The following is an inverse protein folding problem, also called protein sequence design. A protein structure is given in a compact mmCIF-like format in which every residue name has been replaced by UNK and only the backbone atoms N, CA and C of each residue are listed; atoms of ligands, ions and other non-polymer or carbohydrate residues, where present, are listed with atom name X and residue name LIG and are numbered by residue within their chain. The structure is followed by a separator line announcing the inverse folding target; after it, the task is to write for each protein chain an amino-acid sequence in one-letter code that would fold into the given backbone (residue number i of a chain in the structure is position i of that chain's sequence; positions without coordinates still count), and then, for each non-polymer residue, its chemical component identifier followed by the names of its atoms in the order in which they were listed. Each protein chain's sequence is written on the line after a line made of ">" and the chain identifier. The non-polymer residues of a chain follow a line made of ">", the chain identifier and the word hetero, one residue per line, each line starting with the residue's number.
data_IF_304356038752
#
_entry.id   IF_304356038752
#
_cell.length_a   1.000
_cell.length_b   1.000
_cell.length_c   1.000
_cell.angle_alpha   90.00
_cell.angle_beta   90.00
_cell.angle_gamma   90.00
#
_symmetry.space_group_name_H-M   'P 1'
#
loop_
_entity.id
_entity.type
_entity.pdbx_description
1 polymer ?
#
# COMPACT_ATOMS: atom_id res chain seq x y z
N UNK A 1 -5.98 2.39 -18.66
CA UNK A 1 -4.63 2.01 -17.65
C UNK A 1 -4.83 2.51 -16.42
N UNK A 2 -4.26 2.06 -15.29
CA UNK A 2 -3.81 2.28 -13.79
C UNK A 2 -2.58 2.84 -13.56
N UNK A 3 -2.50 3.38 -12.43
CA UNK A 3 -1.28 4.21 -11.87
C UNK A 3 -1.49 4.60 -10.84
N UNK A 4 0.00 4.35 -9.76
CA UNK A 4 -0.07 5.45 -8.58
C UNK A 4 0.41 7.19 -8.97
N UNK A 5 -0.65 7.84 -8.13
CA UNK A 5 -0.30 9.06 -7.90
C UNK A 5 1.19 9.22 -7.12
N UNK A 6 2.32 9.68 -7.97
CA UNK A 6 3.76 10.01 -7.11
C UNK A 6 3.81 11.00 -6.67
N UNK A 7 3.57 12.35 -7.38
CA UNK A 7 3.52 13.20 -6.84
C UNK A 7 2.41 14.31 -7.49
N UNK A 8 1.75 15.32 -6.55
CA UNK A 8 0.26 16.09 -6.73
C UNK A 8 0.43 17.60 -6.09
N UNK A 9 0.73 18.46 -6.47
CA UNK A 9 0.28 19.76 -5.86
C UNK A 9 -0.82 20.03 -6.43
N UNK A 10 -1.54 20.28 -5.40
CA UNK A 10 -3.05 21.06 -5.32
C UNK A 10 -3.26 22.34 -5.52
N UNK A 11 -2.34 23.46 -5.26
CA UNK A 11 -2.12 24.33 -5.36
C UNK A 11 -1.82 25.18 -7.16
N UNK A 12 -1.46 23.81 -7.67
CA UNK A 12 -0.91 24.26 -9.48
C UNK A 12 -1.53 23.40 -9.75
N UNK A 13 -2.76 22.59 -9.33
CA UNK A 13 -3.87 21.84 -10.14
C UNK A 13 -3.56 20.73 -10.97
N UNK A 14 -2.00 20.16 -10.50
CA UNK A 14 -1.62 18.76 -11.50
C UNK A 14 -1.05 18.16 -10.36
N UNK A 15 -1.12 16.97 -11.00
CA UNK A 15 0.01 15.89 -10.11
C UNK A 15 1.05 14.56 -11.35
N UNK A 16 1.14 13.59 -10.76
CA UNK A 16 1.81 12.74 -11.77
C UNK A 16 1.22 11.20 -11.51
N UNK A 17 1.22 10.80 -12.53
CA UNK A 17 0.48 9.43 -12.26
C UNK A 17 1.46 8.50 -12.99
N UNK A 18 2.34 7.25 -12.04
CA UNK A 18 3.38 6.36 -12.27
C UNK A 18 2.58 4.90 -13.18
N UNK A 19 3.22 4.31 -14.10
CA UNK A 19 2.61 2.68 -14.15
C UNK A 19 3.53 1.91 -13.20
N UNK A 20 3.08 0.91 -13.31
CA UNK A 20 4.24 -0.55 -12.88
C UNK A 20 5.59 -0.72 -13.68
N UNK A 21 5.72 -0.08 -14.83
CA UNK A 21 6.95 0.21 -15.34
C UNK A 21 7.59 1.30 -15.02
N UNK A 22 6.82 1.84 -13.91
CA UNK A 22 8.05 3.56 -14.07
C UNK A 22 7.69 4.40 -14.72
N UNK A 23 6.62 4.23 -16.30
CA UNK A 23 6.80 5.11 -16.80
C UNK A 23 5.47 6.65 -16.12
N UNK A 24 5.47 7.53 -16.28
CA UNK A 24 5.33 8.78 -15.68
C UNK A 24 4.38 9.72 -16.21
N UNK A 25 3.09 10.18 -16.00
CA UNK A 25 2.10 10.51 -17.01
C UNK A 25 2.05 12.25 -16.05
N UNK A 26 1.77 13.11 -16.44
CA UNK A 26 1.10 14.35 -16.09
C UNK A 26 0.23 14.14 -16.32
N UNK A 27 -0.68 14.79 -15.17
CA UNK A 27 -2.53 14.92 -15.45
C UNK A 27 -3.03 16.91 -14.67
N UNK A 28 -3.84 17.52 -15.52
CA UNK A 28 -4.18 17.92 -14.58
C UNK A 28 -5.34 18.28 -13.82
N UNK A 29 -5.57 18.83 -13.05
CA UNK A 29 -7.41 18.76 -12.39
C UNK A 29 -8.48 19.03 -13.61
N UNK A 30 -8.09 19.40 -14.98
CA UNK A 30 -8.98 19.50 -15.45
C UNK A 30 -9.38 17.68 -16.57
N UNK A 31 -8.51 17.19 -15.99
CA UNK A 31 -8.66 15.97 -16.24
C UNK A 31 -9.72 15.08 -15.55
N UNK A 32 -10.45 15.36 -14.48
CA UNK A 32 -11.28 15.04 -14.29
C UNK A 32 -12.52 15.11 -14.38
N UNK A 33 -13.72 14.83 -14.41
CA UNK A 33 -14.98 14.67 -14.34
C UNK A 33 -15.52 15.46 -13.35
N UNK A 34 -15.11 15.15 -12.07
CA UNK A 34 -15.58 16.07 -10.54
C UNK A 34 -14.33 16.40 -10.34
N UNK A 35 -14.28 17.81 -9.82
CA UNK A 35 -13.21 18.80 -9.53
C UNK A 35 -13.13 17.99 -8.02
N UNK A 36 -14.25 17.86 -6.91
CA UNK A 36 -13.63 17.08 -6.07
C UNK A 36 -12.85 15.90 -5.49
N UNK A 37 -13.48 14.96 -6.69
CA UNK A 37 -12.17 13.86 -6.63
C UNK A 37 -10.67 14.17 -6.77
N UNK A 38 -10.21 15.15 -7.67
CA UNK A 38 -9.30 15.87 -7.94
C UNK A 38 -8.58 16.25 -6.00
N UNK A 39 -9.15 16.99 -5.57
CA UNK A 39 -9.15 17.89 -4.53
C UNK A 39 -9.09 16.84 -2.99
N UNK A 40 -9.17 16.28 -3.50
CA UNK A 40 -9.18 14.46 -2.47
C UNK A 40 -8.16 14.05 -2.47
N UNK A 41 -7.35 13.73 -3.80
CA UNK A 41 -6.18 12.83 -4.05
C UNK A 41 -4.89 12.96 -3.31
N UNK A 42 -4.69 11.81 -3.12
CA UNK A 42 -3.29 12.51 -2.28
C UNK A 42 -2.14 11.19 -2.98
N UNK A 43 -0.86 11.98 -2.94
CA UNK A 43 0.06 10.78 -3.25
C UNK A 43 -0.11 9.76 -2.92
N UNK A 44 0.12 8.68 -3.95
CA UNK A 44 0.23 7.03 -3.42
C UNK A 44 -1.59 6.10 -3.53
N UNK A 45 -2.15 7.50 -3.85
CA UNK A 45 -4.50 6.67 -4.74
C UNK A 45 -3.57 6.09 -5.94
N UNK A 46 -4.59 5.12 -6.47
CA UNK A 46 -4.38 5.02 -7.35
C UNK A 46 -5.70 5.82 -8.56
N UNK A 47 -4.93 5.82 -10.10
CA UNK A 47 -5.75 6.52 -10.80
C UNK A 47 -5.88 5.70 -12.18
N UNK A 48 -7.35 5.28 -12.36
CA UNK A 48 -7.69 5.01 -13.49
C UNK A 48 -7.54 6.14 -14.45
N UNK A 49 -7.10 6.14 -15.95
CA UNK A 49 -6.66 6.64 -16.97
C UNK A 49 -6.80 6.52 -18.49
N UNK A 50 -6.73 7.50 -19.52
CA UNK A 50 -6.35 6.78 -20.77
C UNK A 50 -5.27 8.32 -20.96
N UNK A 51 -4.32 7.35 -21.99
CA UNK A 51 -3.29 8.54 -22.65
C UNK A 51 -3.80 9.09 -23.28
N UNK A 52 -3.51 10.59 -23.49
CA UNK A 52 -3.96 11.70 -24.36
C UNK A 52 -2.99 12.22 -24.64
N UNK A 53 -2.65 13.11 -25.74
CA UNK A 53 -1.78 14.45 -25.96
C UNK A 53 -1.95 15.55 -25.83
N UNK A 54 -0.92 16.42 -25.45
CA UNK A 54 -1.38 17.86 -24.96
C UNK A 54 -0.77 18.44 -26.56
N UNK A 55 -1.42 19.92 -26.48
CA UNK A 55 -0.80 20.87 -27.47
C UNK A 55 -0.21 20.55 -28.31
N UNK A 56 1.25 20.25 -27.78
CA UNK A 56 2.56 19.76 -28.41
C UNK A 56 2.66 18.75 -28.07
N UNK A 57 1.77 17.56 -28.14
CA UNK A 57 2.10 15.75 -28.98
C UNK A 57 2.59 15.55 -27.33
N UNK A 58 2.86 15.85 -26.69
CA UNK A 58 3.65 15.09 -25.40
C UNK A 58 2.32 14.40 -24.43
N UNK A 59 2.46 12.87 -24.35
CA UNK A 59 1.60 11.63 -23.76
C UNK A 59 1.68 12.68 -22.22
N UNK A 60 0.23 12.23 -21.72
CA UNK A 60 -0.88 12.73 -20.73
C UNK A 60 -2.02 12.17 -20.06
N UNK A 61 -1.75 12.04 -19.01
CA UNK A 61 -2.88 10.93 -18.22
C UNK A 61 -4.44 12.34 -18.93
N UNK A 62 -5.32 11.49 -18.95
CA UNK A 62 -6.53 12.07 -19.57
C UNK A 62 -7.56 11.33 -18.92
N UNK A 63 -8.62 11.88 -18.88
CA UNK A 63 -10.70 10.91 -18.01
C UNK A 63 -9.78 10.28 -16.79
N UNK A 64 -8.99 11.03 -16.15
CA UNK A 64 -8.58 10.59 -14.58
C UNK A 64 -10.04 10.65 -13.79
N UNK A 65 -9.78 9.39 -13.73
CA UNK A 65 -11.13 8.82 -11.87
C UNK A 65 -9.98 8.08 -10.72
N UNK A 66 -10.14 8.88 -9.88
CA UNK A 66 -9.66 7.73 -8.37
C UNK A 66 -10.46 6.52 -8.53
N UNK A 67 -9.69 5.55 -8.39
CA UNK A 67 -9.66 3.88 -8.65
C UNK A 67 -9.54 3.22 -6.90
N UNK A 68 -10.57 2.43 -6.73
CA UNK A 68 -10.31 1.38 -5.33
C UNK A 68 -8.90 0.76 -5.48
N UNK A 69 -8.83 1.07 -4.24
CA UNK A 69 -7.55 0.09 -3.92
C UNK A 69 -8.30 -1.57 -3.00
N UNK A 70 -8.30 -2.29 -4.10
CA UNK A 70 -9.43 -3.32 -3.92
C UNK A 70 -7.98 -4.58 -3.01
N UNK A 71 -6.79 -4.29 -3.37
CA UNK A 71 -5.66 -5.04 -2.89
C UNK A 71 -5.85 -4.91 -0.89
N UNK A 72 -5.48 -3.00 -1.00
CA UNK A 72 -5.52 -2.63 0.63
C UNK A 72 -6.84 -2.99 1.40
N UNK A 73 -7.72 -2.51 0.41
CA UNK A 73 -9.57 -3.08 1.09
C UNK A 73 -9.32 -4.55 1.77
N UNK A 74 -9.04 -4.99 0.91
CA UNK A 74 -9.50 -6.58 0.88
C UNK A 74 -7.83 -7.09 2.29
N UNK A 75 -6.74 -6.69 2.26
CA UNK A 75 -6.14 -6.96 3.53
C UNK A 75 -6.32 -6.38 4.96
N UNK A 76 -6.90 -5.07 4.62
CA UNK A 76 -7.63 -4.96 6.04
C UNK A 76 -8.95 -5.44 6.51
N UNK A 77 -9.80 -5.68 5.52
CA UNK A 77 -11.17 -6.43 6.14
C UNK A 77 -10.45 -7.66 6.34
N UNK A 78 -9.22 -8.56 6.09
CA UNK A 78 -9.22 -10.09 5.95
C UNK A 78 -7.77 -10.00 6.71
N UNK A 79 -7.25 -9.68 6.87
CA UNK A 79 -6.06 -9.37 7.20
C UNK A 79 -5.56 -10.10 9.03
N UNK A 80 -7.17 -10.17 9.54
CA UNK A 80 -6.97 -10.21 11.23
C UNK A 80 -7.76 -11.89 11.01
N UNK A 81 -8.53 -12.28 10.15
CA UNK A 81 -9.52 -13.33 9.84
C UNK A 81 -8.69 -14.39 8.91
N UNK A 82 -8.59 -14.22 7.75
CA UNK A 82 -8.40 -15.39 7.19
C UNK A 82 -6.85 -16.11 7.10
N UNK A 83 -6.06 -15.58 7.60
CA UNK A 83 -4.97 -16.29 7.95
C UNK A 83 -5.30 -17.63 8.79
N UNK A 84 -6.61 -17.83 9.69
CA UNK A 84 -6.62 -19.04 10.41
C UNK A 84 -8.01 -19.63 9.92
N UNK A 85 -8.79 -18.64 8.87
CA UNK A 85 -9.58 -19.45 7.91
C UNK A 85 -9.43 -20.64 6.82
N UNK A 86 -10.28 -22.02 7.52
CA UNK A 86 -9.44 -22.68 6.34
C UNK A 86 -10.38 -22.80 4.55
N UNK A 87 -11.31 -21.89 4.84
CA UNK A 87 -12.30 -21.41 3.73
C UNK A 87 -11.97 -19.70 3.75
N UNK A 88 -11.18 -19.75 2.25
CA UNK A 88 -10.82 -18.66 2.28
C UNK A 88 -9.17 -18.16 1.99
N UNK A 89 -8.29 -19.27 2.95
CA UNK A 89 -6.87 -18.85 3.10
C UNK A 89 -6.38 -19.01 1.61
N UNK A 90 -6.84 -20.03 0.80
CA UNK A 90 -5.92 -20.01 -0.48
C UNK A 90 -6.23 -18.21 -1.21
N UNK A 91 -7.52 -17.84 -0.86
CA UNK A 91 -7.66 -16.16 -1.12
C UNK A 91 -6.78 -15.62 -1.15
N UNK A 92 -6.29 -15.83 0.43
CA UNK A 92 -5.41 -14.78 1.53
C UNK A 92 -3.71 -15.26 0.84
N UNK A 93 -3.98 -16.36 0.50
CA UNK A 93 -2.44 -16.60 0.31
C UNK A 93 -2.10 -15.70 -0.97
N UNK A 94 -3.10 -16.27 -2.48
CA UNK A 94 -3.29 -14.88 -4.14
C UNK A 94 -3.31 -13.83 -3.22
N UNK A 95 -3.68 -13.03 -2.47
CA UNK A 95 -4.01 -11.85 -2.51
C UNK A 95 -2.23 -11.24 -1.64
N UNK A 96 -2.20 -12.01 -0.72
CA UNK A 96 -1.03 -11.48 -0.01
C UNK A 96 0.66 -11.50 -1.00
N UNK A 97 0.35 -12.60 -2.05
CA UNK A 97 1.10 -12.82 -3.02
C UNK A 97 1.27 -11.32 -4.02
N UNK A 98 0.03 -11.11 -4.38
CA UNK A 98 -0.22 -10.00 -5.17
C UNK A 98 0.16 -8.82 -4.44
N UNK A 99 -0.17 -8.96 -3.16
CA UNK A 99 0.51 -7.28 -2.47
C UNK A 99 1.69 -7.15 -2.40
N UNK A 100 2.82 -8.45 -2.09
CA UNK A 100 4.02 -8.89 -2.03
C UNK A 100 4.60 -7.99 -3.73
N UNK A 101 4.08 -8.92 -4.48
CA UNK A 101 4.37 -8.18 -6.28
C UNK A 101 4.43 -6.44 -6.19
N UNK A 102 3.24 -6.38 -6.04
CA UNK A 102 3.09 -4.92 -5.40
C UNK A 102 4.40 -4.42 -5.12
N UNK A 103 4.71 -4.83 -3.49
CA UNK A 103 5.65 -4.24 -2.77
C UNK A 103 7.14 -4.03 -3.39
N UNK A 104 7.25 -5.43 -4.41
CA UNK A 104 8.62 -5.28 -4.93
C UNK A 104 8.59 -4.26 -6.23
N UNK A 105 7.66 -4.40 -7.18
CA UNK A 105 7.48 -3.51 -7.94
C UNK A 105 7.38 -2.11 -7.97
N UNK A 106 7.46 -1.60 -6.75
CA UNK A 106 7.70 -0.37 -6.10
C UNK A 106 8.51 0.09 -4.65
N UNK A 107 9.60 -1.04 -5.05
CA UNK A 107 10.89 -1.10 -4.61
C UNK A 107 11.04 -1.15 -3.05
N UNK A 108 9.76 -2.13 -1.96
CA UNK A 108 10.20 -2.09 -0.94
C UNK A 108 10.94 -3.26 -0.62
N UNK A 109 11.79 -3.37 -0.11
CA UNK A 109 12.43 -4.38 0.40
C UNK A 109 12.56 -4.91 1.38
N UNK A 110 12.68 -6.35 1.25
CA UNK A 110 12.57 -6.86 2.76
C UNK A 110 13.37 -6.34 3.93
N UNK A 111 14.31 -5.85 3.50
CA UNK A 111 14.82 -5.34 4.70
C UNK A 111 14.08 -3.99 5.75
N UNK A 112 13.35 -3.13 4.38
CA UNK A 112 12.37 -1.88 5.17
C UNK A 112 11.52 -2.69 5.69
N UNK A 113 10.89 -3.90 5.79
CA UNK A 113 9.69 -4.48 6.29
C UNK A 113 10.64 -5.44 7.89
N UNK A 114 11.78 -5.62 7.80
CA UNK A 114 12.22 -6.78 8.60
C UNK A 114 11.92 -6.30 10.00
N UNK A 115 12.28 -5.03 10.08
CA UNK A 115 13.10 -4.35 11.75
C UNK A 115 11.41 -4.33 12.13
N UNK A 116 10.04 -3.94 11.41
CA UNK A 116 9.24 -3.85 11.84
C UNK A 116 8.54 -5.32 12.28
N UNK A 117 8.48 -6.15 11.48
CA UNK A 117 8.18 -7.47 11.78
C UNK A 117 8.89 -8.18 12.92
N UNK A 118 9.93 -8.16 13.16
CA UNK A 118 10.46 -8.41 14.43
C UNK A 118 10.20 -8.56 15.58
N UNK A 119 10.02 -6.56 15.82
CA UNK A 119 8.90 -5.89 16.93
C UNK A 119 7.39 -6.94 16.95
N UNK A 120 6.87 -6.63 15.70
CA UNK A 120 5.39 -7.74 15.50
C UNK A 120 5.29 -9.41 16.25
N UNK A 121 6.64 -9.98 15.76
CA UNK A 121 6.82 -11.09 16.38
C UNK A 121 6.86 -11.22 17.76
N UNK A 122 8.04 -10.87 18.08
CA UNK A 122 8.35 -10.04 19.57
C UNK A 122 7.49 -9.65 21.21
N UNK A 123 6.20 -9.18 19.86
CA UNK A 123 5.11 -8.62 20.80
C UNK A 123 3.91 -9.85 21.43
N UNK A 124 3.95 -9.84 22.50
CA UNK A 124 3.56 -10.45 23.68
C UNK A 124 2.05 -11.17 23.76
N UNK A 125 1.46 -9.77 23.43
CA UNK A 125 0.30 -9.80 23.37
C UNK A 125 -0.16 -8.10 22.97
N UNK A 126 -1.46 -8.09 22.98
CA UNK A 126 -2.29 -6.54 22.40
C UNK A 126 -1.64 -5.11 22.16
N UNK A 127 -1.75 -5.34 23.78
CA UNK A 127 -1.40 -4.16 24.27
C UNK A 127 0.26 -3.67 23.69
N UNK A 128 0.81 -4.55 23.97
CA UNK A 128 2.92 -4.25 23.60
C UNK A 128 2.25 -4.19 21.62
N UNK A 129 1.66 -4.54 21.42
CA UNK A 129 1.78 -4.75 19.56
C UNK A 129 0.63 -3.15 19.25
N UNK A 130 -0.17 -2.68 20.40
CA UNK A 130 -0.13 -1.48 19.83
C UNK A 130 0.56 -0.28 20.27
N UNK A 131 1.74 -0.41 21.33
CA UNK A 131 2.72 0.41 21.25
C UNK A 131 3.49 0.39 20.07
N UNK A 132 3.46 -0.28 19.08
CA UNK A 132 4.34 -0.15 17.54
C UNK A 132 3.89 1.12 16.94
N UNK A 133 2.51 1.35 16.91
CA UNK A 133 1.97 2.38 16.30
C UNK A 133 2.44 3.80 15.77
N UNK A 134 2.88 4.13 16.54
CA UNK A 134 4.54 5.45 16.59
C UNK A 134 5.20 4.87 15.75
N UNK A 135 5.76 3.62 15.56
CA UNK A 135 7.09 3.02 15.06
C UNK A 135 6.61 2.88 13.68
N UNK A 136 5.22 2.65 13.22
CA UNK A 136 4.45 2.22 12.38
C UNK A 136 4.73 3.91 10.89
N UNK A 137 4.17 4.77 11.86
CA UNK A 137 4.14 6.01 11.51
C UNK A 137 5.23 6.96 11.25
N UNK A 138 6.43 6.65 12.08
CA UNK A 138 7.70 7.04 11.71
C UNK A 138 8.56 6.44 10.23
N UNK A 139 8.29 5.08 10.54
CA UNK A 139 8.43 4.57 9.08
C UNK A 139 8.59 4.98 7.95
N UNK A 140 6.60 5.04 8.05
CA UNK A 140 6.49 5.84 6.81
C UNK A 140 6.90 7.19 6.43
N UNK A 141 6.70 8.09 7.77
CA UNK A 141 6.89 9.48 7.69
C UNK A 141 8.77 9.48 6.91
N UNK A 142 10.02 8.93 7.46
CA UNK A 142 10.97 8.74 7.05
C UNK A 142 11.02 8.42 5.69
N UNK A 143 10.53 7.58 4.85
CA UNK A 143 10.70 6.94 3.98
C UNK A 143 9.28 7.46 2.65
N UNK A 144 9.44 9.21 2.90
CA UNK A 144 7.99 9.64 2.24
C UNK A 144 7.96 10.05 0.70
N UNK A 145 9.42 9.30 0.17
CA UNK A 145 9.57 9.25 -1.08
C UNK A 145 9.09 7.91 -1.46
N UNK A 146 8.57 6.32 -0.70
CA UNK A 146 7.89 5.71 -0.77
C UNK A 146 6.38 5.30 -0.22
N UNK A 147 5.71 5.57 -1.84
CA UNK A 147 4.32 6.16 -1.05
C UNK A 147 3.73 4.62 -0.51
N UNK A 148 4.31 3.45 -1.12
CA UNK A 148 3.80 2.21 -1.32
C UNK A 148 4.12 1.79 -0.02
N UNK A 149 5.67 1.59 0.36
CA UNK A 149 5.84 1.52 1.75
C UNK A 149 4.75 2.29 2.77
N UNK A 150 4.65 3.43 2.82
CA UNK A 150 3.71 4.80 3.69
C UNK A 150 2.30 3.70 3.59
N UNK A 151 1.62 3.21 2.73
CA UNK A 151 0.67 2.57 2.43
C UNK A 151 0.27 1.08 3.09
N UNK A 152 1.65 0.47 3.24
CA UNK A 152 1.66 -0.75 4.29
C UNK A 152 2.13 -0.87 5.48
N UNK A 153 2.45 0.55 6.07
CA UNK A 153 2.43 1.38 7.14
C UNK A 153 0.98 1.30 7.60
N UNK A 154 0.02 2.22 6.59
CA UNK A 154 -1.32 2.52 7.15
C UNK A 154 -2.04 1.17 7.02
N UNK A 155 -1.69 -0.07 6.19
CA UNK A 155 -2.45 -1.19 6.62
C UNK A 155 -2.37 -1.91 7.93
N UNK A 156 -1.21 -2.28 8.32
CA UNK A 156 -0.43 -2.24 9.57
C UNK A 156 -1.44 -1.26 10.52
N UNK A 157 -1.29 -0.32 10.72
CA UNK A 157 -1.99 0.61 11.75
C UNK A 157 -3.14 0.23 11.78
N UNK A 158 -4.09 0.30 10.70
CA UNK A 158 -5.48 -0.46 10.97
C UNK A 158 -5.71 -1.14 11.57
N UNK A 159 -5.03 -2.46 11.14
CA UNK A 159 -5.15 -4.02 11.48
C UNK A 159 -4.60 -3.68 13.49
N UNK A 160 -3.66 -3.19 13.35
CA UNK A 160 -3.92 -3.25 15.33
C UNK A 160 -4.36 -2.25 15.74
N UNK A 161 -4.78 -1.16 14.91
CA UNK A 161 -6.09 -0.13 15.88
C UNK A 161 -7.18 -0.84 16.24
N UNK A 162 -7.45 -2.20 15.21
CA UNK A 162 -9.08 -2.66 15.17
C UNK A 162 -8.34 -4.06 16.16
N UNK A 163 -7.31 -4.49 16.48
CA UNK A 163 -7.05 -5.40 17.55
C UNK A 163 -7.72 -4.83 19.15
N UNK A 164 -8.85 -5.55 19.89
CA UNK A 164 -9.26 -5.77 21.07
C UNK A 164 -8.11 -6.36 21.74
N UNK A 165 -7.90 -5.59 23.01
CA UNK A 165 -6.75 -5.80 24.50
C UNK A 165 -6.44 -6.92 24.48
N UNK A 166 -7.53 -7.98 24.90
CA UNK A 166 -7.45 -9.17 24.92
C UNK A 166 -7.78 -10.42 23.79
N UNK A 167 -7.53 -10.44 23.07
CA UNK A 167 -7.88 -11.16 21.22
C UNK A 167 -6.29 -11.84 20.95
N UNK A 168 -6.23 -12.70 21.93
CA UNK A 168 -4.62 -13.49 21.13
C UNK A 168 -5.24 -14.00 20.27
N UNK A 169 -6.27 -14.33 19.80
CA UNK A 169 -6.57 -15.12 18.46
C UNK A 169 -6.02 -14.13 17.25
N UNK A 170 -6.85 -13.09 17.33
CA UNK A 170 -6.41 -11.70 16.13
C UNK A 170 -4.98 -11.89 16.36
N UNK A 171 -4.36 -11.99 17.25
CA UNK A 171 -2.87 -11.32 17.78
C UNK A 171 -2.11 -12.06 16.71
N UNK A 172 -2.64 -13.56 16.97
CA UNK A 172 -2.10 -14.65 16.54
C UNK A 172 -2.48 -14.62 14.21
N UNK A 173 -3.37 -14.40 14.18
CA UNK A 173 -3.69 -14.06 13.09
C UNK A 173 -2.77 -12.99 12.33
N UNK A 174 -2.36 -11.88 13.50
CA UNK A 174 -1.80 -10.65 12.49
C UNK A 174 -0.47 -11.18 12.67
N UNK A 175 0.31 -11.97 13.65
CA UNK A 175 1.38 -12.13 13.32
C UNK A 175 1.36 -13.61 11.83
N UNK A 176 0.54 -14.01 11.87
CA UNK A 176 0.45 -14.86 10.72
C UNK A 176 0.33 -14.33 9.29
N UNK A 177 -0.33 -12.95 9.30
CA UNK A 177 -0.28 -12.00 7.89
C UNK A 177 0.85 -11.08 8.04
N UNK A 178 1.34 -11.11 8.86
CA UNK A 178 3.12 -10.50 8.59
C UNK A 178 4.17 -11.51 8.29
N UNK A 179 3.98 -12.91 8.54
CA UNK A 179 4.67 -13.82 8.12
C UNK A 179 4.62 -13.90 6.17
N UNK A 180 3.31 -14.41 6.21
CA UNK A 180 2.88 -13.96 4.80
C UNK A 180 3.05 -13.08 3.93
N UNK A 181 2.97 -12.08 4.44
CA UNK A 181 3.61 -10.97 3.44
C UNK A 181 5.12 -10.77 3.45
N UNK A 182 5.97 -10.88 4.51
CA UNK A 182 7.43 -11.18 4.29
C UNK A 182 7.68 -12.22 3.64
N UNK A 183 7.25 -13.59 3.76
CA UNK A 183 7.41 -15.02 3.25
C UNK A 183 7.22 -14.75 1.19
N UNK A 184 5.88 -13.98 1.12
CA UNK A 184 5.70 -13.50 -0.29
C UNK A 184 6.83 -12.42 -0.67
N UNK A 185 6.63 -11.61 -0.15
CA UNK A 185 7.90 -10.34 -0.44
C UNK A 185 9.30 -10.96 -0.72
N UNK A 186 9.54 -12.06 0.44
CA UNK A 186 11.20 -12.46 0.03
C UNK A 186 11.46 -13.11 -1.28
N UNK A 187 9.97 -14.17 -1.64
CA UNK A 187 9.84 -15.11 -2.94
C UNK A 187 9.84 -14.63 -3.80
N UNK A 188 8.91 -13.37 -4.10
CA UNK A 188 8.95 -12.89 -4.94
C UNK A 188 10.68 -11.53 -5.68
N UNK A 189 10.97 -12.14 -4.64
CA UNK A 189 12.66 -11.53 -4.88
C UNK A 189 13.13 -10.07 -5.35
N UNK A 190 14.18 -9.81 -5.84
CA UNK A 190 14.85 -8.38 -6.17
C UNK A 190 15.21 -7.62 -5.10
N UNK A 191 15.63 -8.14 -3.81
CA UNK A 191 16.43 -7.31 -2.91
C UNK A 191 17.67 -7.60 -3.48
N UNK A 192 18.14 -6.32 -3.78
CA UNK A 192 19.52 -6.22 -4.34
C UNK A 192 20.52 -6.38 -3.05
N UNK A 193 20.82 -7.64 -3.18
CA UNK A 193 21.83 -8.20 -2.03
C UNK A 193 22.71 -7.24 -1.92
N UNK A 194 23.02 -6.12 -1.08
CA UNK A 194 24.49 -5.20 -1.07
C UNK A 194 25.81 -6.09 -0.52
#
# INVERSE_FOLDING_TARGET
>A
MKGKVVNLNLDRNHGFVSNNKGEEYFFHASSFADRAEFNNLKVGDYLEFEIGKDSKGREQATKCKKAKDELKEYLINNGLTAPSAAEGYDEFCDNALAYAERLRDWKVTTSMIRKIYSRVLGAENVSKLKLLRPHLAYTAGRNDDNPTLKEFMEILDTLIKNLEVDDEAKLKNFKQFMEAIVGYRKYVGDDKDK
#
